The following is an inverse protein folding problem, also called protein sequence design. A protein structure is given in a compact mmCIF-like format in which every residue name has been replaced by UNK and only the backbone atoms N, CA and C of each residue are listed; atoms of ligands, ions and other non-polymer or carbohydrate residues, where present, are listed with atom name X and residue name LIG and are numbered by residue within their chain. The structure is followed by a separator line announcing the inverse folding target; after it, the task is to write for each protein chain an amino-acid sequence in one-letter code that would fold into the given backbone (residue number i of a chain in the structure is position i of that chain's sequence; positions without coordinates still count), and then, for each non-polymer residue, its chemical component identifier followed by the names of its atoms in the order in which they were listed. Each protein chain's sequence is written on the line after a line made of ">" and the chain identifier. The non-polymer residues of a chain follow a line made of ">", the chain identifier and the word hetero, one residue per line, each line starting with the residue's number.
data_IF_487795828869
#
_entry.id   IF_487795828869
#
_cell.length_a   1.000
_cell.length_b   1.000
_cell.length_c   1.000
_cell.angle_alpha   90.00
_cell.angle_beta   90.00
_cell.angle_gamma   90.00
#
_symmetry.space_group_name_H-M   'P 1'
#
loop_
_entity.id
_entity.type
_entity.pdbx_description
1 polymer ?
#
# COMPACT_ATOMS: atom_id res chain seq x y z
N UNK A 1 26.03 29.85 -16.23
CA UNK A 1 25.01 28.97 -17.12
C UNK A 1 24.41 27.28 -16.54
N UNK A 2 25.42 26.73 -16.34
CA UNK A 2 25.48 24.85 -16.14
C UNK A 2 24.35 25.50 -14.70
N UNK A 3 24.84 26.07 -13.94
CA UNK A 3 24.42 25.90 -12.22
C UNK A 3 22.38 25.95 -12.06
N UNK A 4 21.81 26.78 -13.58
CA UNK A 4 20.24 27.42 -13.15
C UNK A 4 19.76 25.84 -14.11
N UNK A 5 21.01 25.38 -14.56
CA UNK A 5 19.66 23.96 -15.29
C UNK A 5 20.00 23.35 -14.31
N UNK A 6 20.61 23.03 -13.56
CA UNK A 6 20.62 21.55 -12.87
C UNK A 6 19.64 21.55 -11.48
N UNK A 7 19.39 23.17 -11.10
CA UNK A 7 18.30 23.39 -10.36
C UNK A 7 16.71 23.71 -10.81
N UNK A 8 16.75 23.86 -12.05
CA UNK A 8 15.66 23.16 -12.76
C UNK A 8 15.12 21.57 -12.93
N UNK A 9 16.24 20.96 -13.39
CA UNK A 9 15.71 19.19 -13.38
C UNK A 9 15.89 18.72 -11.90
N UNK A 10 16.05 19.59 -10.99
CA UNK A 10 15.75 18.56 -9.96
C UNK A 10 14.76 19.35 -9.20
N UNK A 11 13.94 20.43 -9.25
CA UNK A 11 12.80 20.62 -9.35
C UNK A 11 11.44 20.03 -9.63
N UNK A 12 11.54 19.36 -11.47
CA UNK A 12 11.18 18.50 -11.78
C UNK A 12 10.90 16.94 -11.42
N UNK A 13 12.27 16.47 -11.04
CA UNK A 13 12.23 15.40 -11.01
C UNK A 13 11.47 14.88 -9.37
N UNK A 14 11.53 16.13 -8.41
CA UNK A 14 11.06 16.00 -7.13
C UNK A 14 9.07 15.75 -7.61
N UNK A 15 8.46 16.66 -8.40
CA UNK A 15 7.32 16.55 -8.44
C UNK A 15 7.19 15.61 -9.58
N UNK A 16 7.78 14.51 -10.01
CA UNK A 16 7.37 13.57 -10.93
C UNK A 16 7.12 12.31 -9.99
N UNK A 17 7.63 12.14 -8.96
CA UNK A 17 7.70 11.33 -7.81
C UNK A 17 6.86 11.66 -6.43
N UNK A 18 6.15 12.87 -6.61
CA UNK A 18 4.55 12.97 -6.17
C UNK A 18 3.58 12.76 -6.76
N UNK A 19 3.44 13.18 -8.70
CA UNK A 19 2.52 12.93 -8.83
C UNK A 19 1.98 11.52 -9.59
N UNK A 20 3.07 10.23 -9.88
CA UNK A 20 2.68 9.33 -10.43
C UNK A 20 1.61 8.19 -9.25
N UNK A 21 2.23 8.12 -8.05
CA UNK A 21 1.42 7.88 -6.71
C UNK A 21 0.32 8.63 -6.09
N UNK A 22 -0.25 9.93 -6.19
CA UNK A 22 -1.09 10.49 -6.45
C UNK A 22 -2.41 10.57 -7.87
N UNK A 23 -2.07 9.67 -9.09
CA UNK A 23 -2.66 9.63 -10.10
C UNK A 23 -2.71 8.29 -9.84
N UNK A 24 -2.16 7.20 -9.80
CA UNK A 24 -2.76 6.02 -9.67
C UNK A 24 -3.86 5.91 -8.30
N UNK A 25 -2.81 6.36 -7.05
CA UNK A 25 -4.37 6.24 -6.37
C UNK A 25 -5.83 6.83 -6.40
N UNK A 26 -6.05 7.79 -6.89
CA UNK A 26 -7.03 8.55 -7.63
C UNK A 26 -7.62 7.71 -8.34
N UNK A 27 -7.03 7.14 -9.35
CA UNK A 27 -7.07 6.53 -10.44
C UNK A 27 -8.01 4.85 -9.77
N UNK A 28 -7.59 4.41 -8.50
CA UNK A 28 -7.79 3.40 -7.86
C UNK A 28 -9.02 3.51 -7.11
N UNK A 29 -9.45 4.62 -6.23
CA UNK A 29 -9.95 5.40 -5.81
C UNK A 29 -10.96 5.38 -6.61
N UNK A 30 -11.29 6.17 -7.88
CA UNK A 30 -12.36 5.68 -8.51
C UNK A 30 -13.05 4.64 -9.33
N UNK A 31 -12.25 3.95 -9.44
CA UNK A 31 -12.62 2.25 -10.16
C UNK A 31 -13.41 2.16 -8.43
N UNK A 32 -12.87 2.09 -7.61
CA UNK A 32 -13.59 1.21 -6.45
C UNK A 32 -14.91 2.16 -5.61
N UNK A 33 -14.76 2.99 -6.14
CA UNK A 33 -16.45 4.21 -6.34
C UNK A 33 -17.14 3.64 -7.44
N UNK A 34 -16.81 3.56 -8.05
CA UNK A 34 -17.89 3.10 -9.36
C UNK A 34 -18.22 1.61 -8.92
N UNK A 35 -17.70 0.49 -8.64
CA UNK A 35 -17.51 -0.97 -7.92
C UNK A 35 -18.75 -0.73 -7.11
N UNK A 36 -18.39 0.08 -5.48
CA UNK A 36 -19.31 0.54 -4.67
C UNK A 36 -20.66 0.63 -5.31
N UNK A 37 -20.63 2.05 -5.58
CA UNK A 37 -21.65 2.87 -6.29
C UNK A 37 -22.15 2.52 -7.46
N UNK A 38 -22.21 1.75 -8.42
CA UNK A 38 -22.76 1.29 -9.71
C UNK A 38 -22.86 -0.14 -9.30
N UNK A 39 -22.09 -1.09 -9.45
CA UNK A 39 -21.99 -2.64 -9.56
C UNK A 39 -22.68 -3.43 -8.30
N UNK A 40 -22.01 -3.13 -7.13
CA UNK A 40 -22.36 -3.68 -6.19
C UNK A 40 -23.89 -3.30 -5.50
N UNK A 41 -24.48 -2.42 -5.71
CA UNK A 41 -25.87 -2.18 -5.73
C UNK A 41 -26.70 -2.74 -6.63
N UNK A 42 -26.37 -2.94 -7.51
CA UNK A 42 -27.23 -3.37 -9.33
C UNK A 42 -26.86 -4.88 -8.53
N UNK A 43 -25.69 -5.72 -8.51
CA UNK A 43 -26.13 -6.96 -7.52
C UNK A 43 -26.95 -7.21 -6.38
N UNK A 44 -26.85 -6.64 -5.38
CA UNK A 44 -27.60 -6.09 -4.44
C UNK A 44 -29.29 -6.18 -4.76
N UNK A 45 -29.57 -5.91 -5.62
CA UNK A 45 -31.10 -5.33 -6.37
C UNK A 45 -31.11 -6.92 -6.96
N UNK A 46 -30.62 -7.21 -7.83
CA UNK A 46 -30.83 -8.45 -8.69
C UNK A 46 -30.91 -9.48 -7.04
N UNK A 47 -30.60 -9.42 -6.01
CA UNK A 47 -30.55 -10.87 -4.95
C UNK A 47 -31.75 -10.09 -4.40
N UNK A 48 -32.20 -9.45 -4.12
CA UNK A 48 -33.28 -8.74 -3.58
C UNK A 48 -34.47 -9.19 -4.23
N UNK A 49 -34.46 -9.01 -5.35
CA UNK A 49 -35.24 -9.21 -7.09
C UNK A 49 -35.80 -10.84 -6.26
N UNK A 50 -34.43 -11.35 -6.75
CA UNK A 50 -34.72 -13.02 -6.55
C UNK A 50 -35.20 -13.64 -4.82
N UNK A 51 -34.90 -13.11 -4.25
CA UNK A 51 -35.62 -13.52 -3.18
C UNK A 51 -37.26 -12.88 -2.80
N UNK A 52 -37.13 -11.86 -3.23
CA UNK A 52 -38.36 -11.51 -3.11
C UNK A 52 -39.52 -12.12 -4.23
N UNK A 53 -38.98 -12.73 -5.14
CA UNK A 53 -39.69 -13.27 -6.73
C UNK A 53 -40.63 -14.47 -5.69
N UNK A 54 -42.32 -13.90 -6.18
CA UNK A 54 -43.14 -15.25 -5.46
C UNK A 54 -43.05 -16.52 -6.52
N UNK A 55 -43.14 -17.71 -6.33
CA UNK A 55 -43.61 -18.46 -6.83
C UNK A 55 -44.81 -18.47 -8.35
N UNK A 56 -44.08 -18.72 -9.51
CA UNK A 56 -45.31 -18.43 -10.53
C UNK A 56 -46.46 -19.51 -10.96
N UNK A 57 -47.55 -18.72 -10.40
CA UNK A 57 -48.72 -19.55 -10.90
C UNK A 57 -48.85 -20.48 -12.19
N UNK A 58 -49.63 -21.69 -12.12
CA UNK A 58 -48.92 -22.99 -12.92
C UNK A 58 -49.36 -22.76 -14.23
N UNK A 59 -49.97 -21.43 -14.78
CA UNK A 59 -50.51 -21.19 -15.97
C UNK A 59 -49.38 -20.23 -16.62
N UNK A 60 -48.89 -19.22 -16.21
CA UNK A 60 -48.07 -18.20 -16.40
C UNK A 60 -46.50 -18.09 -15.94
N UNK A 61 -45.60 -18.55 -16.61
CA UNK A 61 -44.33 -17.78 -16.93
C UNK A 61 -44.11 -16.87 -17.05
N UNK A 62 -43.85 -16.30 -16.09
CA UNK A 62 -43.18 -14.60 -15.97
C UNK A 62 -41.60 -14.20 -15.69
N UNK A 63 -40.98 -13.62 -16.28
CA UNK A 63 -39.38 -13.24 -15.64
C UNK A 63 -39.69 -12.96 -14.65
N UNK A 64 -40.61 -12.23 -14.26
CA UNK A 64 -40.39 -11.74 -12.12
C UNK A 64 -40.90 -12.73 -11.17
N UNK A 65 -41.33 -13.87 -11.28
CA UNK A 65 -41.84 -15.08 -10.87
C UNK A 65 -40.63 -15.95 -10.98
N UNK A 66 -40.72 -16.89 -9.88
CA UNK A 66 -39.32 -18.10 -9.66
C UNK A 66 -40.58 -19.51 -10.49
N UNK A 67 -40.47 -20.06 -11.49
CA UNK A 67 -40.80 -21.01 -12.39
C UNK A 67 -39.96 -22.49 -11.81
N UNK A 68 -41.04 -23.34 -11.54
CA UNK A 68 -40.14 -25.06 -11.11
C UNK A 68 -40.48 -25.71 -12.13
N UNK A 69 -39.65 -26.52 -12.95
CA UNK A 69 -40.01 -27.40 -13.80
C UNK A 69 -39.50 -29.06 -13.52
N UNK A 70 -40.21 -29.76 -13.59
CA UNK A 70 -39.39 -31.00 -13.19
C UNK A 70 -39.15 -31.94 -14.67
N UNK A 71 -37.49 -32.04 -14.74
CA UNK A 71 -36.67 -32.64 -16.03
C UNK A 71 -35.79 -33.49 -15.55
N UNK A 72 -36.04 -34.42 -16.41
CA UNK A 72 -34.94 -35.67 -16.19
C UNK A 72 -33.92 -35.06 -16.89
N UNK A 73 -32.71 -35.90 -16.16
CA UNK A 73 -31.42 -35.54 -16.26
C UNK A 73 -30.88 -36.56 -17.40
N UNK A 74 -29.92 -36.20 -18.55
CA UNK A 74 -29.93 -36.91 -19.80
C UNK A 74 -27.92 -37.48 -19.15
N UNK A 75 -27.16 -36.42 -18.71
CA UNK A 75 -25.90 -36.15 -18.42
C UNK A 75 -25.64 -35.91 -17.21
N UNK A 76 -24.88 -36.01 -16.74
CA UNK A 76 -23.71 -35.83 -15.81
C UNK A 76 -22.55 -35.77 -15.92
N UNK A 77 -21.83 -34.58 -16.22
CA UNK A 77 -20.29 -34.80 -16.75
C UNK A 77 -19.64 -33.72 -15.49
N UNK A 78 -18.30 -34.08 -14.81
CA UNK A 78 -17.57 -33.18 -14.63
C UNK A 78 -16.31 -33.36 -15.79
N UNK A 79 -16.13 -31.67 -15.84
CA UNK A 79 -15.22 -31.54 -16.88
C UNK A 79 -13.95 -30.69 -16.84
N UNK A 80 -13.10 -31.27 -16.16
CA UNK A 80 -11.81 -30.75 -16.06
C UNK A 80 -10.94 -29.99 -16.72
N UNK A 81 -10.75 -28.82 -16.62
CA UNK A 81 -10.07 -27.96 -17.24
C UNK A 81 -8.98 -27.73 -16.52
N UNK A 82 -7.98 -26.84 -17.03
CA UNK A 82 -6.50 -26.73 -16.64
C UNK A 82 -6.70 -27.73 -14.56
N UNK A 83 -6.57 -26.51 -13.43
CA UNK A 83 -6.63 -26.91 -12.33
C UNK A 83 -8.45 -26.72 -11.71
N UNK A 84 -8.80 -26.69 -12.44
CA UNK A 84 -10.59 -26.42 -12.08
C UNK A 84 -11.34 -27.57 -12.47
N UNK A 85 -12.38 -28.08 -11.43
CA UNK A 85 -13.45 -29.17 -12.24
C UNK A 85 -14.86 -28.31 -12.10
N UNK A 86 -15.21 -28.29 -13.27
CA UNK A 86 -16.76 -27.51 -13.86
C UNK A 86 -17.68 -28.99 -13.60
N UNK A 87 -18.80 -29.11 -12.99
CA UNK A 87 -19.79 -29.66 -13.06
C UNK A 87 -21.05 -29.23 -13.79
N UNK A 88 -21.48 -30.11 -15.01
CA UNK A 88 -22.14 -29.84 -15.66
C UNK A 88 -23.56 -30.82 -15.70
N UNK A 89 -24.55 -30.34 -15.77
CA UNK A 89 -25.98 -31.55 -15.46
C UNK A 89 -26.79 -30.92 -17.12
N UNK A 90 -26.52 -32.04 -17.61
CA UNK A 90 -27.24 -31.64 -19.18
C UNK A 90 -29.07 -32.26 -18.78
N UNK A 91 -30.01 -31.81 -19.20
CA UNK A 91 -31.58 -32.71 -18.92
C UNK A 91 -32.15 -32.83 -20.27
N UNK A 92 -32.82 -33.74 -20.70
CA UNK A 92 -33.71 -34.02 -21.37
C UNK A 92 -35.12 -33.32 -21.62
N UNK A 93 -35.79 -33.96 -22.10
CA UNK A 93 -37.07 -33.17 -22.47
C UNK A 93 -37.85 -32.84 -20.90
N UNK A 94 -38.16 -31.31 -20.44
CA UNK A 94 -38.26 -30.61 -19.92
C UNK A 94 -40.20 -30.74 -20.04
N UNK A 95 -40.51 -31.81 -18.96
CA UNK A 95 -42.17 -32.03 -18.35
C UNK A 95 -42.39 -30.55 -18.05
N UNK A 96 -44.09 -30.30 -19.20
CA UNK A 96 -44.44 -28.74 -18.75
C UNK A 96 -43.40 -27.25 -19.45
N UNK A 97 -42.70 -27.46 -20.74
CA UNK A 97 -42.64 -26.34 -21.27
C UNK A 97 -44.03 -25.82 -21.78
N UNK A 98 -44.18 -24.58 -20.96
CA UNK A 98 -45.43 -23.38 -21.61
C UNK A 98 -44.65 -23.23 -22.63
N UNK A 99 -45.33 -22.77 -23.84
CA UNK A 99 -45.53 -22.94 -25.22
C UNK A 99 -44.42 -20.95 -25.21
N UNK A 100 -42.97 -21.04 -25.78
CA UNK A 100 -42.13 -20.39 -25.82
C UNK A 100 -41.31 -19.46 -24.28
N UNK A 101 -40.70 -19.70 -23.60
CA UNK A 101 -40.27 -19.17 -22.64
C UNK A 101 -39.22 -18.36 -23.76
N UNK A 102 -39.39 -16.84 -23.26
CA UNK A 102 -38.43 -15.78 -24.02
C UNK A 102 -37.07 -15.48 -24.01
N UNK A 103 -36.74 -16.04 -23.11
CA UNK A 103 -35.77 -16.56 -22.17
C UNK A 103 -34.59 -16.89 -23.34
N UNK A 104 -33.49 -16.61 -23.48
CA UNK A 104 -31.81 -16.71 -24.61
C UNK A 104 -31.63 -17.71 -23.91
N UNK A 105 -31.54 -18.88 -23.75
CA UNK A 105 -30.42 -19.24 -23.13
C UNK A 105 -29.21 -19.49 -23.70
N UNK A 106 -27.98 -19.11 -22.87
CA UNK A 106 -26.77 -18.92 -23.78
C UNK A 106 -26.07 -20.60 -23.72
N UNK A 107 -26.61 -21.42 -25.40
CA UNK A 107 -25.72 -22.26 -25.38
C UNK A 107 -24.83 -21.73 -26.23
N UNK A 108 -23.23 -22.40 -25.03
CA UNK A 108 -22.41 -22.02 -25.41
C UNK A 108 -21.71 -22.68 -26.83
N UNK A 109 -20.84 -21.75 -27.51
CA UNK A 109 -20.31 -22.22 -28.83
C UNK A 109 -20.19 -23.74 -29.22
N UNK A 110 -20.97 -23.82 -29.78
CA UNK A 110 -21.07 -25.14 -30.33
C UNK A 110 -20.31 -25.29 -31.40
N UNK A 111 -19.10 -25.83 -31.36
CA UNK A 111 -18.89 -26.53 -32.78
C UNK A 111 -19.75 -26.80 -33.76
N UNK A 112 -19.66 -25.98 -34.74
CA UNK A 112 -20.80 -26.20 -36.11
C UNK A 112 -20.42 -27.84 -36.59
N UNK A 113 -21.39 -28.84 -36.52
CA UNK A 113 -21.66 -29.68 -36.85
C UNK A 113 -21.87 -30.15 -38.57
N UNK A 114 -21.33 -30.64 -39.33
CA UNK A 114 -21.75 -31.02 -40.50
C UNK A 114 -22.93 -31.07 -41.52
N UNK A 115 -23.18 -30.39 -42.50
CA UNK A 115 -24.91 -30.32 -43.12
C UNK A 115 -25.24 -32.09 -43.24
N UNK A 116 -26.33 -32.34 -42.62
CA UNK A 116 -26.76 -33.90 -43.17
C UNK A 116 -27.23 -34.86 -42.21
N UNK A 117 -26.71 -34.70 -41.00
CA UNK A 117 -27.87 -35.16 -39.45
C UNK A 117 -29.01 -34.53 -39.01
N UNK A 118 -30.36 -35.09 -38.96
CA UNK A 118 -31.24 -34.55 -38.32
C UNK A 118 -30.37 -33.78 -36.96
N UNK A 119 -30.67 -32.48 -36.50
CA UNK A 119 -30.02 -31.86 -35.61
C UNK A 119 -30.83 -31.89 -34.23
N UNK A 120 -30.48 -33.35 -34.00
CA UNK A 120 -30.29 -33.70 -32.65
C UNK A 120 -30.23 -32.37 -31.68
N UNK A 121 -31.89 -32.52 -30.74
CA UNK A 121 -31.47 -31.26 -30.10
C UNK A 121 -30.54 -31.05 -29.04
N UNK A 122 -29.71 -29.90 -29.11
CA UNK A 122 -28.12 -30.25 -28.25
C UNK A 122 -28.85 -30.53 -26.54
N UNK A 123 -28.49 -31.19 -25.77
CA UNK A 123 -28.53 -31.08 -24.53
C UNK A 123 -28.60 -30.10 -23.58
N UNK A 124 -29.81 -29.48 -23.16
CA UNK A 124 -29.37 -27.92 -22.39
C UNK A 124 -28.63 -28.63 -20.98
N UNK A 125 -27.31 -27.90 -21.35
CA UNK A 125 -26.27 -28.14 -19.78
C UNK A 125 -26.36 -26.59 -18.63
N UNK A 126 -26.40 -27.13 -17.82
CA UNK A 126 -26.43 -26.13 -16.75
C UNK A 126 -25.01 -26.32 -15.67
N UNK A 127 -24.60 -25.46 -15.29
CA UNK A 127 -23.00 -25.12 -14.84
C UNK A 127 -23.73 -25.28 -13.10
N UNK A 128 -23.38 -26.05 -12.42
CA UNK A 128 -23.53 -26.46 -11.27
C UNK A 128 -22.59 -25.76 -10.64
N UNK A 129 -22.68 -25.33 -8.94
CA UNK A 129 -21.98 -24.30 -7.98
C UNK A 129 -21.34 -25.48 -7.11
N UNK A 130 -20.53 -26.67 -7.90
CA UNK A 130 -19.62 -27.65 -7.23
C UNK A 130 -20.17 -29.06 -7.33
N UNK A 131 -19.39 -30.09 -6.54
CA UNK A 131 -20.05 -31.58 -6.49
C UNK A 131 -21.55 -31.68 -6.07
N UNK A 132 -21.34 -30.99 -4.60
CA UNK A 132 -22.59 -31.83 -3.64
C UNK A 132 -23.66 -30.31 -3.38
N UNK A 133 -24.90 -30.44 -3.33
CA UNK A 133 -25.45 -32.32 -2.60
C UNK A 133 -26.12 -32.44 -3.99
N UNK A 134 -26.56 -31.72 -5.24
CA UNK A 134 -27.47 -32.92 -6.31
C UNK A 134 -26.27 -33.35 -6.96
N UNK A 135 -26.10 -32.77 -7.61
CA UNK A 135 -24.74 -32.92 -8.76
C UNK A 135 -24.60 -34.61 -8.56
N UNK A 136 -23.78 -35.42 -6.90
CA UNK A 136 -23.25 -36.41 -6.51
C UNK A 136 -23.92 -37.51 -6.60
N UNK A 137 -25.85 -36.85 -6.47
CA UNK A 137 -26.79 -38.02 -6.18
C UNK A 137 -27.79 -38.24 -7.60
N UNK A 138 -27.52 -37.32 -8.07
CA UNK A 138 -28.73 -37.62 -9.54
C UNK A 138 -28.17 -38.26 -10.61
N UNK A 139 -28.35 -39.62 -11.41
CA UNK A 139 -27.94 -39.86 -12.33
C UNK A 139 -28.74 -39.97 -13.75
N UNK A 140 -28.55 -39.97 -14.65
CA UNK A 140 -29.29 -40.24 -15.74
C UNK A 140 -30.70 -40.79 -15.76
N UNK A 141 -31.85 -40.01 -15.87
CA UNK A 141 -32.97 -41.20 -15.57
C UNK A 141 -33.77 -40.27 -14.80
N UNK A 142 -33.26 -40.08 -13.99
CA UNK A 142 -33.34 -39.01 -12.69
C UNK A 142 -34.45 -37.97 -12.58
N UNK A 143 -35.57 -37.88 -12.60
CA UNK A 143 -36.05 -36.52 -12.51
C UNK A 143 -35.81 -35.60 -11.21
N UNK A 144 -35.97 -35.03 -11.41
CA UNK A 144 -35.80 -33.30 -10.50
C UNK A 144 -36.08 -32.33 -10.83
N UNK A 145 -36.38 -31.13 -10.27
CA UNK A 145 -37.13 -29.92 -9.97
C UNK A 145 -36.04 -28.64 -10.62
N UNK A 146 -36.18 -28.09 -11.63
CA UNK A 146 -35.86 -26.96 -11.94
C UNK A 146 -36.08 -25.86 -11.64
N UNK A 147 -35.59 -24.74 -10.67
CA UNK A 147 -36.52 -23.57 -10.60
C UNK A 147 -35.35 -22.47 -11.48
N UNK A 148 -36.25 -21.65 -12.47
CA UNK A 148 -36.19 -20.73 -13.32
C UNK A 148 -36.23 -19.51 -12.63
N UNK A 149 -35.23 -18.71 -13.32
CA UNK A 149 -35.65 -16.35 -12.86
C UNK A 149 -35.08 -15.74 -14.02
N UNK A 150 -35.92 -15.48 -14.77
CA UNK A 150 -35.38 -14.19 -15.90
C UNK A 150 -34.71 -15.21 -16.52
N UNK A 151 -35.25 -16.30 -16.74
CA UNK A 151 -34.63 -17.29 -18.31
C UNK A 151 -33.36 -18.12 -17.56
N UNK A 152 -32.92 -18.15 -16.63
CA UNK A 152 -31.94 -18.83 -16.06
C UNK A 152 -32.17 -19.55 -15.33
N UNK A 153 -31.63 -20.91 -14.99
CA UNK A 153 -31.77 -22.03 -13.65
C UNK A 153 -30.94 -21.28 -13.16
N UNK A 154 -31.89 -21.45 -11.72
CA UNK A 154 -30.90 -20.67 -10.61
C UNK A 154 -30.59 -21.47 -9.47
N UNK A 155 -31.31 -22.60 -9.10
CA UNK A 155 -30.93 -23.98 -8.23
C UNK A 155 -31.95 -24.91 -9.03
N UNK A 156 -31.28 -26.32 -8.40
CA UNK A 156 -31.81 -27.72 -8.73
C UNK A 156 -32.14 -28.20 -7.39
N UNK A 157 -33.38 -28.54 -6.97
CA UNK A 157 -34.12 -29.23 -6.31
C UNK A 157 -34.08 -31.23 -6.47
N UNK A 158 -33.69 -31.52 -5.93
CA UNK A 158 -33.61 -33.28 -6.16
C UNK A 158 -33.89 -34.28 -4.18
N UNK A 159 -35.20 -34.42 -4.46
CA UNK A 159 -35.28 -35.36 -3.07
C UNK A 159 -35.22 -34.54 -1.77
N UNK A 160 -35.80 -33.14 -1.74
CA UNK A 160 -35.47 -32.34 -0.60
C UNK A 160 -33.86 -31.74 -0.65
N UNK A 161 -32.57 -32.01 -1.45
CA UNK A 161 -31.57 -31.66 -1.58
C UNK A 161 -31.99 -30.54 -2.87
N UNK A 162 -31.07 -29.34 -2.29
CA UNK A 162 -31.03 -27.99 -3.19
C UNK A 162 -29.61 -28.00 -3.76
N UNK A 163 -29.41 -27.31 -4.53
CA UNK A 163 -27.76 -27.07 -5.36
C UNK A 163 -28.37 -26.12 -6.23
N UNK A 164 -27.41 -25.10 -5.82
CA UNK A 164 -27.19 -23.42 -6.40
C UNK A 164 -26.47 -23.99 -7.44
N UNK A 165 -27.06 -23.52 -8.96
CA UNK A 165 -26.07 -23.14 -10.20
C UNK A 165 -25.17 -21.49 -10.16
N UNK A 166 -24.12 -21.87 -10.87
CA UNK A 166 -23.27 -20.75 -11.55
C UNK A 166 -23.86 -19.32 -11.70
N UNK A 167 -25.06 -19.23 -11.92
CA UNK A 167 -26.53 -18.68 -12.65
C UNK A 167 -27.15 -17.80 -10.78
N UNK A 168 -26.43 -18.43 -9.82
CA UNK A 168 -27.22 -18.15 -8.69
C UNK A 168 -27.25 -16.38 -8.16
N UNK A 169 -28.00 -15.75 -8.41
CA UNK A 169 -27.44 -14.18 -8.17
C UNK A 169 -27.06 -13.54 -6.80
N UNK A 170 -27.01 -14.42 -6.15
CA UNK A 170 -27.01 -14.52 -4.77
C UNK A 170 -25.31 -14.59 -3.46
N UNK A 171 -25.34 -13.48 -3.86
CA UNK A 171 -23.31 -13.34 -3.37
C UNK A 171 -23.04 -12.83 -4.38
N UNK A 172 -23.57 -12.32 -5.65
CA UNK A 172 -22.89 -11.97 -6.90
C UNK A 172 -22.12 -10.68 -6.05
N UNK A 173 -22.57 -10.20 -5.49
CA UNK A 173 -21.93 -8.32 -4.62
C UNK A 173 -20.81 -8.84 -4.32
N UNK A 174 -20.35 -10.43 -3.78
CA UNK A 174 -19.24 -10.49 -2.85
C UNK A 174 -17.77 -10.01 -3.62
N UNK A 175 -17.59 -9.98 -4.68
CA UNK A 175 -16.35 -10.14 -5.43
C UNK A 175 -16.21 -8.96 -5.81
N UNK A 176 -17.15 -8.36 -6.34
CA UNK A 176 -16.62 -6.40 -6.79
C UNK A 176 -16.70 -5.68 -5.48
N UNK A 177 -17.03 -6.35 -4.23
CA UNK A 177 -17.06 -5.16 -2.88
C UNK A 177 -15.89 -5.88 -2.53
N UNK A 178 -15.57 -7.17 -1.93
CA UNK A 178 -14.09 -7.34 -1.93
C UNK A 178 -12.57 -6.37 -2.68
N UNK A 179 -12.94 -6.73 -4.18
CA UNK A 179 -12.41 -5.33 -4.92
C UNK A 179 -12.07 -4.31 -5.02
N UNK A 180 -13.20 -3.67 -4.63
CA UNK A 180 -13.55 -2.30 -3.96
C UNK A 180 -12.76 -1.95 -2.94
N UNK A 181 -13.18 -2.76 -1.58
CA UNK A 181 -12.25 -2.26 -0.76
C UNK A 181 -10.64 -2.41 -0.67
N UNK A 182 -10.41 -3.45 -1.52
CA UNK A 182 -8.44 -3.40 -1.38
C UNK A 182 -8.28 -2.77 -2.27
N UNK A 183 -9.00 -2.12 -3.33
CA UNK A 183 -8.74 -0.95 -4.28
C UNK A 183 -8.50 0.60 -3.55
N UNK A 184 -9.65 0.71 -2.39
CA UNK A 184 -9.68 1.79 -1.38
C UNK A 184 -8.41 1.86 -0.44
N UNK A 185 -8.06 0.71 -0.13
CA UNK A 185 -6.83 0.80 0.81
C UNK A 185 -5.82 0.64 0.25
N UNK A 186 -5.38 0.11 -0.72
CA UNK A 186 -4.27 0.97 -1.93
C UNK A 186 -4.15 1.97 -2.21
N UNK A 187 -5.74 2.56 -2.61
CA UNK A 187 -5.18 3.94 -3.38
C UNK A 187 -5.61 4.87 -2.32
N UNK A 188 -5.87 4.78 -0.66
CA UNK A 188 -5.58 5.83 -0.43
C UNK A 188 -4.15 5.64 0.50
N UNK A 189 -3.50 4.72 0.18
CA UNK A 189 -2.32 4.56 0.35
C UNK A 189 -1.30 5.12 -0.23
N UNK A 190 -1.61 5.06 -1.48
CA UNK A 190 -1.03 5.87 -2.59
C UNK A 190 -1.25 7.39 -2.80
N UNK A 191 -2.39 7.72 -2.36
CA UNK A 191 -2.71 9.16 -2.14
C UNK A 191 -1.91 10.02 -0.66
N UNK A 192 -1.95 9.06 0.26
CA UNK A 192 -0.64 9.80 1.51
C UNK A 192 0.27 9.67 1.22
N UNK A 193 0.82 8.58 -0.08
CA UNK A 193 2.38 8.65 0.07
C UNK A 193 2.58 9.95 -0.86
N UNK A 194 1.75 10.46 -1.76
CA UNK A 194 1.72 11.67 -2.37
C UNK A 194 1.73 12.95 -1.43
N UNK A 195 0.72 12.45 -0.51
CA UNK A 195 0.70 13.85 0.04
C UNK A 195 1.98 14.35 0.96
N UNK A 196 2.37 12.60 1.52
CA UNK A 196 3.55 13.04 2.38
C UNK A 196 4.86 13.39 1.82
N UNK A 197 4.90 13.05 0.40
CA UNK A 197 6.28 13.53 -0.66
C UNK A 197 6.04 15.13 -0.65
N UNK A 198 4.55 14.90 -0.80
CA UNK A 198 4.53 17.11 -1.26
C UNK A 198 5.17 17.74 0.23
N UNK A 199 4.95 16.86 1.38
CA UNK A 199 4.93 17.65 2.35
C UNK A 199 6.73 17.72 3.28
N UNK A 200 7.33 17.11 2.91
CA UNK A 200 8.53 16.88 3.39
C UNK A 200 9.64 17.26 2.40
N UNK A 201 10.21 18.24 2.44
CA UNK A 201 11.25 19.00 1.46
C UNK A 201 12.54 18.57 2.08
N UNK A 202 12.52 18.45 3.14
CA UNK A 202 13.81 17.89 3.70
C UNK A 202 14.56 17.18 4.32
N UNK A 203 14.37 15.73 3.95
CA UNK A 203 15.25 14.36 4.76
C UNK A 203 15.36 13.52 4.53
N UNK A 204 16.10 13.12 3.35
CA UNK A 204 16.79 12.77 2.21
C UNK A 204 17.39 11.44 3.10
N UNK A 205 17.26 11.45 4.36
CA UNK A 205 17.93 10.15 5.37
C UNK A 205 16.55 8.98 5.80
N UNK A 206 17.14 8.20 4.30
CA UNK A 206 16.38 7.17 4.38
C UNK A 206 16.36 6.24 5.40
N UNK A 207 15.29 5.77 5.83
CA UNK A 207 14.87 4.99 6.82
C UNK A 207 14.01 3.72 6.26
N UNK A 208 14.42 2.45 5.91
CA UNK A 208 13.48 1.26 4.85
C UNK A 208 12.09 1.44 5.72
N UNK A 209 12.31 1.94 7.03
CA UNK A 209 11.06 1.52 7.69
C UNK A 209 9.96 2.27 7.36
N UNK A 210 10.21 3.12 6.96
CA UNK A 210 9.52 4.43 6.57
C UNK A 210 8.11 4.05 5.44
N UNK A 211 9.38 2.99 4.79
CA UNK A 211 8.33 2.29 3.50
C UNK A 211 8.02 0.95 3.76
N UNK A 212 7.97 -0.08 4.69
CA UNK A 212 7.77 -1.28 4.92
C UNK A 212 6.54 -1.23 5.70
N UNK A 213 6.65 -0.62 7.10
CA UNK A 213 5.57 -0.38 7.50
C UNK A 213 4.23 -0.39 7.11
N UNK A 214 4.10 1.57 6.28
CA UNK A 214 2.90 1.48 6.03
C UNK A 214 2.78 0.57 4.38
N UNK A 215 3.52 0.09 4.31
CA UNK A 215 3.30 -1.11 2.85
C UNK A 215 2.46 -2.23 4.12
N UNK A 216 3.19 -3.24 4.86
CA UNK A 216 2.09 -3.90 5.66
C UNK A 216 1.11 -3.86 6.08
N UNK A 217 0.60 -2.56 6.71
CA UNK A 217 -0.63 -2.07 7.26
C UNK A 217 -1.38 -1.94 6.02
N UNK A 218 -1.02 -1.98 4.84
CA UNK A 218 -1.86 -1.79 3.74
C UNK A 218 -2.28 -3.03 3.20
N UNK A 219 -1.13 -4.20 2.94
CA UNK A 219 -1.44 -5.42 2.47
C UNK A 219 -2.27 -5.92 3.43
N UNK A 220 -1.63 -6.07 5.24
CA UNK A 220 -2.44 -6.89 6.07
C UNK A 220 -4.53 -5.89 5.78
N UNK A 221 -4.25 -4.59 5.65
CA UNK A 221 -5.75 -4.13 5.65
C UNK A 221 -6.59 -4.54 4.32
N UNK A 222 -5.86 -4.90 3.31
CA UNK A 222 -6.19 -5.53 2.04
C UNK A 222 -6.54 -7.28 2.09
N UNK A 223 -5.90 -7.53 2.93
CA UNK A 223 -6.16 -8.98 2.87
C UNK A 223 -7.67 -9.11 3.89
N UNK A 224 -7.51 -8.46 5.25
CA UNK A 224 -8.42 -8.68 5.88
C UNK A 224 -10.20 -8.31 5.16
N UNK A 225 -10.38 -7.09 4.35
CA UNK A 225 -10.88 -6.48 3.48
C UNK A 225 -11.34 -7.45 2.51
N UNK A 226 -10.29 -8.14 1.78
CA UNK A 226 -11.13 -8.79 0.98
C UNK A 226 -11.32 -10.03 1.49
N UNK A 227 -11.35 -10.60 2.12
CA UNK A 227 -12.46 -11.68 3.46
C UNK A 227 -13.47 -11.59 3.90
N UNK A 228 -13.29 -10.31 4.20
CA UNK A 228 -14.86 -10.03 5.43
C UNK A 228 -15.73 -10.53 3.99
N UNK A 229 -16.17 -10.32 3.19
CA UNK A 229 -17.30 -9.90 2.29
C UNK A 229 -17.89 -11.84 2.29
N UNK A 230 -17.05 -12.58 2.01
CA UNK A 230 -17.08 -14.27 2.25
C UNK A 230 -18.01 -14.86 3.47
N UNK A 231 -17.05 -14.02 5.20
CA UNK A 231 -18.09 -14.92 6.17
C UNK A 231 -18.61 -13.57 6.95
N UNK A 232 -19.25 -12.97 5.71
CA UNK A 232 -20.40 -11.86 6.50
C UNK A 232 -22.01 -11.78 5.54
N UNK A 233 -22.91 -12.15 5.91
CA UNK A 233 -24.28 -12.14 5.37
C UNK A 233 -24.54 -10.98 5.09
N UNK A 234 -24.05 -9.68 4.96
CA UNK A 234 -24.04 -8.38 3.92
C UNK A 234 -23.03 -7.49 3.96
N UNK A 235 -23.40 -6.18 4.09
CA UNK A 235 -22.47 -5.31 2.98
C UNK A 235 -21.98 -4.56 4.77
N UNK A 236 -23.39 -4.22 5.29
CA UNK A 236 -23.40 -3.43 6.51
C UNK A 236 -22.04 -4.06 7.55
N UNK A 237 -22.53 -5.53 7.75
CA UNK A 237 -21.60 -6.20 8.65
C UNK A 237 -19.96 -6.10 7.86
N UNK A 238 -19.76 -6.59 6.75
CA UNK A 238 -18.35 -6.86 6.31
C UNK A 238 -18.04 -5.57 6.07
N UNK A 239 -18.31 -4.26 6.08
CA UNK A 239 -17.63 -2.48 5.93
C UNK A 239 -17.42 -2.73 7.84
N UNK A 240 -18.37 -3.24 8.77
CA UNK A 240 -18.25 -3.01 10.11
C UNK A 240 -16.92 -4.11 10.74
N UNK A 241 -16.96 -4.65 10.27
CA UNK A 241 -15.97 -5.75 10.25
C UNK A 241 -14.20 -5.16 9.63
N UNK A 242 -14.37 -4.36 8.49
CA UNK A 242 -12.79 -4.35 7.63
C UNK A 242 -12.85 -3.10 8.50
N UNK A 243 -13.79 -2.22 8.86
CA UNK A 243 -13.42 -1.17 9.98
C UNK A 243 -13.11 -1.64 11.02
N UNK A 244 -13.47 -2.25 11.76
CA UNK A 244 -13.08 -2.81 12.96
C UNK A 244 -11.70 -3.43 13.12
N UNK A 245 -11.26 -4.16 12.18
CA UNK A 245 -9.87 -4.96 11.48
C UNK A 245 -9.30 -3.92 11.25
N UNK A 246 -9.65 -3.04 10.49
CA UNK A 246 -8.24 -1.72 10.25
C UNK A 246 -7.82 -0.76 11.37
N UNK A 247 -8.39 -0.81 12.53
CA UNK A 247 -8.43 0.11 13.90
C UNK A 247 -7.14 -0.43 14.03
N UNK A 248 -6.67 -1.60 14.66
CA UNK A 248 -5.74 -1.98 15.51
C UNK A 248 -4.34 -2.43 14.76
N UNK A 249 -4.49 -2.25 13.16
CA UNK A 249 -3.56 -2.31 11.95
C UNK A 249 -3.15 -1.13 12.04
N UNK A 250 -4.05 -0.15 12.07
CA UNK A 250 -3.17 1.25 11.59
C UNK A 250 -2.64 2.16 12.91
N UNK A 251 -3.51 1.59 14.25
CA UNK A 251 -2.89 1.88 15.23
C UNK A 251 -1.57 1.54 15.70
N UNK A 252 -1.23 0.24 15.33
CA UNK A 252 -0.14 -1.05 15.17
C UNK A 252 0.82 0.42 14.76
N UNK A 253 0.55 0.34 13.49
CA UNK A 253 1.40 1.37 12.18
C UNK A 253 1.88 2.28 12.90
N UNK A 254 0.68 3.57 13.39
CA UNK A 254 0.87 4.73 13.67
C UNK A 254 1.99 4.83 15.17
N UNK A 255 1.64 3.73 16.34
CA UNK A 255 2.70 3.10 17.34
C UNK A 255 3.81 3.19 16.73
N UNK A 256 4.52 2.33 15.90
CA UNK A 256 5.62 2.00 15.33
C UNK A 256 6.24 3.12 14.84
N UNK A 257 5.30 4.09 14.11
CA UNK A 257 5.86 5.06 13.65
C UNK A 257 6.37 6.01 14.72
N UNK A 258 5.59 6.22 15.61
CA UNK A 258 5.54 7.15 17.07
C UNK A 258 6.78 6.53 17.34
N UNK A 259 7.21 5.35 18.24
CA UNK A 259 8.08 4.82 18.58
C UNK A 259 9.35 5.29 17.94
N UNK A 260 9.51 4.94 16.63
CA UNK A 260 10.90 5.02 15.69
C UNK A 260 10.93 6.10 15.81
N UNK A 261 9.73 7.40 15.39
CA UNK A 261 10.22 8.53 15.67
C UNK A 261 10.53 9.08 16.83
N UNK A 262 10.60 9.20 17.77
CA UNK A 262 10.82 9.06 19.30
C UNK A 262 12.44 8.75 19.37
N UNK A 263 12.36 7.36 19.10
CA UNK A 263 14.02 6.84 18.96
C UNK A 263 15.10 7.70 18.56
N UNK A 264 14.46 8.22 16.81
CA UNK A 264 15.47 8.57 16.12
C UNK A 264 15.11 10.20 16.84
N UNK A 265 14.89 10.64 17.32
CA UNK A 265 15.16 12.00 18.00
C UNK A 265 16.67 11.73 18.82
N UNK A 266 17.70 11.21 18.17
CA UNK A 266 19.10 11.24 18.41
C UNK A 266 19.77 12.31 18.32
N UNK A 267 19.02 13.38 19.12
CA UNK A 267 20.24 14.10 19.70
C UNK A 267 20.62 14.29 20.39
N UNK A 268 22.26 13.90 20.73
CA UNK A 268 22.69 13.86 22.15
C UNK A 268 22.64 15.30 22.30
N UNK A 269 22.54 15.40 23.46
CA UNK A 269 23.04 16.45 24.48
C UNK A 269 24.25 17.20 24.86
N UNK A 270 24.82 18.04 23.91
CA UNK A 270 26.44 17.99 24.09
C UNK A 270 26.66 19.28 24.55
N UNK A 271 26.78 19.78 25.77
CA UNK A 271 26.96 21.01 26.05
C UNK A 271 28.26 21.67 25.73
N UNK A 272 28.65 23.02 24.81
CA UNK A 272 29.75 23.24 24.00
C UNK A 272 30.63 23.99 24.85
N UNK A 273 31.95 23.32 25.04
CA UNK A 273 33.07 23.74 25.24
C UNK A 273 34.04 24.56 24.48
N UNK A 274 34.53 26.13 25.11
CA UNK A 274 35.46 26.60 24.18
C UNK A 274 36.87 26.18 24.84
N UNK A 275 37.66 25.69 24.00
CA UNK A 275 38.74 25.26 24.12
C UNK A 275 39.66 26.34 24.64
N UNK A 276 40.88 26.50 25.49
CA UNK A 276 41.74 27.69 25.95
C UNK A 276 42.60 27.78 25.70
N UNK A 277 42.95 27.22 24.48
CA UNK A 277 44.06 27.42 23.17
C UNK A 277 44.03 26.08 22.22
N UNK A 278 45.01 26.12 21.32
CA UNK A 278 44.89 25.22 20.24
C UNK A 278 45.40 24.02 20.75
N UNK A 279 44.18 22.90 20.38
CA UNK A 279 43.85 21.65 20.67
C UNK A 279 43.68 20.70 19.75
N UNK A 280 45.08 20.08 19.01
CA UNK A 280 43.83 19.28 18.02
C UNK A 280 44.03 17.65 18.69
N UNK A 281 43.16 17.09 17.62
CA UNK A 281 42.16 16.01 18.10
C UNK A 281 42.18 15.16 17.19
N UNK A 282 41.87 13.88 16.62
CA UNK A 282 41.67 12.83 16.05
C UNK A 282 40.03 13.43 15.76
N UNK A 283 39.53 13.28 14.08
CA UNK A 283 38.39 13.65 13.85
C UNK A 283 38.56 13.95 12.00
N UNK A 284 37.51 14.10 11.35
CA UNK A 284 37.09 14.41 9.84
C UNK A 284 35.73 14.99 9.64
N UNK A 285 36.15 16.00 8.73
CA UNK A 285 35.13 17.05 8.42
C UNK A 285 34.60 15.85 6.92
N UNK A 286 33.05 15.73 6.43
CA UNK A 286 32.95 14.75 5.75
C UNK A 286 32.21 15.73 4.75
N UNK A 287 31.76 15.84 3.84
CA UNK A 287 30.47 16.59 3.19
C UNK A 287 31.29 17.02 1.48
N UNK A 288 30.37 17.53 0.92
CA UNK A 288 30.68 18.54 -0.62
C UNK A 288 31.51 19.75 -0.23
N UNK A 289 32.44 19.94 0.15
CA UNK A 289 32.64 21.16 1.10
C UNK A 289 34.21 21.20 0.61
N UNK A 290 34.94 22.60 0.19
CA UNK A 290 36.32 22.51 -0.18
C UNK A 290 37.33 22.27 0.95
N UNK A 291 36.94 22.63 2.40
CA UNK A 291 37.26 21.76 3.46
C UNK A 291 37.84 20.82 3.70
N UNK A 292 36.67 20.06 3.08
CA UNK A 292 36.96 18.38 3.39
C UNK A 292 37.96 17.95 2.22
N UNK A 293 38.74 16.98 2.86
CA UNK A 293 39.77 16.43 1.93
C UNK A 293 40.37 14.81 2.77
N UNK A 294 40.29 13.79 1.68
CA UNK A 294 40.89 12.90 2.06
C UNK A 294 42.21 12.97 2.71
N UNK A 295 42.52 11.88 3.89
CA UNK A 295 44.08 11.98 4.83
C UNK A 295 43.86 13.18 5.82
N UNK A 296 42.29 13.91 5.64
CA UNK A 296 42.54 14.88 7.12
C UNK A 296 41.80 14.11 8.03
N UNK A 297 42.80 13.46 8.75
CA UNK A 297 42.37 12.58 10.13
C UNK A 297 42.19 13.57 11.80
N UNK A 298 42.80 14.76 11.18
CA UNK A 298 42.76 15.47 12.68
C UNK A 298 42.32 16.59 12.42
N UNK A 299 41.62 17.40 13.64
CA UNK A 299 40.78 18.74 13.74
C UNK A 299 41.62 19.41 14.64
N UNK A 300 41.55 20.57 14.51
CA UNK A 300 42.31 22.09 15.13
C UNK A 300 41.29 22.42 16.04
N UNK A 301 40.50 22.68 17.04
CA UNK A 301 40.24 23.53 17.42
C UNK A 301 40.65 24.59 18.77
N UNK A 302 40.13 25.67 18.69
CA UNK A 302 40.84 26.98 19.18
C UNK A 302 39.26 27.60 19.58
N UNK A 303 39.99 28.84 20.27
CA UNK A 303 38.67 29.69 20.93
C UNK A 303 38.05 30.89 19.09
N UNK A 304 36.63 30.15 19.03
CA UNK A 304 36.14 30.83 17.46
C UNK A 304 36.88 30.38 16.29
N UNK A 305 38.10 29.34 16.20
CA UNK A 305 38.39 28.66 14.87
C UNK A 305 38.36 26.97 15.28
N UNK A 306 38.62 26.49 14.08
CA UNK A 306 38.29 25.10 13.78
C UNK A 306 38.95 24.88 12.84
N UNK A 307 39.94 23.93 12.47
CA UNK A 307 40.76 23.47 11.40
C UNK A 307 40.90 22.42 11.11
N UNK A 308 40.71 21.41 9.70
CA UNK A 308 41.05 19.97 9.04
C UNK A 308 42.88 20.31 9.25
N UNK A 309 43.51 19.24 10.10
CA UNK A 309 44.66 18.47 9.03
C UNK A 309 45.17 17.32 8.94
N UNK A 310 45.57 17.02 8.18
CA UNK A 310 46.36 15.34 8.40
C UNK A 310 47.40 15.54 9.26
N UNK A 311 48.09 16.41 10.03
CA UNK A 311 49.24 16.19 11.22
C UNK A 311 48.54 16.31 12.52
N UNK A 312 48.95 14.34 13.26
CA UNK A 312 48.39 14.57 14.62
C UNK A 312 49.48 16.49 15.23
N UNK A 313 49.80 16.36 15.46
CA UNK A 313 50.48 17.86 15.98
C UNK A 313 49.68 19.09 15.82
N UNK A 314 49.18 18.81 14.35
CA UNK A 314 48.56 20.31 13.94
C UNK A 314 49.50 21.19 13.69
N UNK A 315 50.70 21.29 13.06
CA UNK A 315 51.45 22.27 13.05
C UNK A 315 51.55 22.67 11.54
N UNK A 316 51.12 21.40 10.42
CA UNK A 316 51.44 21.68 9.01
C UNK A 316 49.42 21.61 8.18
N UNK A 317 49.98 21.91 7.05
CA UNK A 317 48.58 21.76 5.88
C UNK A 317 47.38 22.20 6.84
N UNK A 318 46.90 23.25 7.70
CA UNK A 318 46.00 23.47 8.41
C UNK A 318 44.68 24.08 7.06
N UNK A 319 43.73 23.47 7.20
CA UNK A 319 42.30 23.59 6.33
C UNK A 319 41.49 24.54 7.05
N UNK A 320 41.48 25.91 7.48
CA UNK A 320 40.43 26.84 8.25
C UNK A 320 38.81 26.25 7.70
N UNK A 321 38.38 26.14 8.80
CA UNK A 321 36.69 25.87 8.57
C UNK A 321 36.32 27.22 8.44
N UNK A 322 35.27 27.74 7.50
CA UNK A 322 34.91 28.98 7.58
C UNK A 322 33.56 29.08 8.35
N UNK A 323 33.65 30.67 9.37
CA UNK A 323 32.83 31.04 10.10
C UNK A 323 31.36 31.29 9.96
N UNK A 324 30.79 30.60 8.43
CA UNK A 324 29.33 30.13 8.03
C UNK A 324 28.88 28.70 8.54
N UNK A 325 30.04 28.11 9.15
CA UNK A 325 29.89 26.83 9.50
C UNK A 325 28.46 26.83 10.84
N UNK A 326 27.65 26.16 10.74
CA UNK A 326 26.84 26.38 11.92
C UNK A 326 26.44 24.99 12.69
N UNK A 327 26.31 24.71 13.93
CA UNK A 327 26.28 23.49 13.66
C UNK A 327 24.55 23.48 14.40
N UNK A 328 24.14 22.24 13.74
CA UNK A 328 22.95 21.73 14.36
C UNK A 328 22.56 21.17 15.18
N UNK A 329 22.85 19.67 14.82
CA UNK A 329 22.98 18.87 16.20
C UNK A 329 24.04 18.11 15.85
N UNK A 330 24.17 17.22 17.01
CA UNK A 330 24.98 16.38 17.71
C UNK A 330 24.30 14.90 17.52
N UNK A 331 24.58 13.49 17.05
CA UNK A 331 24.05 12.42 16.96
C UNK A 331 24.83 11.71 16.22
N UNK A 332 24.80 10.16 16.73
CA UNK A 332 25.33 9.10 16.61
C UNK A 332 25.64 8.91 14.61
N UNK A 333 26.93 8.28 14.14
CA UNK A 333 27.01 7.50 12.74
C UNK A 333 26.21 7.29 12.44
N UNK A 334 25.18 7.61 11.19
CA UNK A 334 24.69 6.88 10.50
C UNK A 334 25.63 5.95 9.26
N UNK A 335 24.75 5.02 8.88
CA UNK A 335 25.41 3.99 7.50
C UNK A 335 25.39 4.75 6.05
N UNK A 336 24.34 6.10 5.85
CA UNK A 336 24.78 6.57 5.18
C UNK A 336 25.13 7.66 5.17
N UNK A 337 25.77 8.22 6.59
CA UNK A 337 27.33 9.37 6.46
C UNK A 337 27.54 9.29 5.15
N UNK A 338 28.37 10.33 4.25
CA UNK A 338 29.30 10.51 3.47
C UNK A 338 30.76 10.01 3.93
N UNK A 339 31.31 9.03 3.36
CA UNK A 339 32.81 8.66 3.21
C UNK A 339 32.82 7.36 4.31
N UNK A 340 34.18 7.40 4.55
CA UNK A 340 34.70 5.58 5.73
C UNK A 340 33.80 5.63 6.94
N UNK A 341 33.49 4.47 7.68
CA UNK A 341 32.58 4.20 8.28
C UNK A 341 33.58 5.13 9.69
N UNK A 342 32.85 5.64 10.49
CA UNK A 342 33.52 5.86 11.85
C UNK A 342 33.88 5.43 12.29
N UNK A 343 34.83 4.80 13.46
CA UNK A 343 35.35 4.54 14.59
C UNK A 343 33.99 4.18 15.97
N UNK A 344 34.13 2.95 16.22
CA UNK A 344 32.73 2.30 16.89
C UNK A 344 32.59 3.85 18.09
N UNK A 345 31.54 4.40 18.29
CA UNK A 345 31.48 5.20 19.80
C UNK A 345 31.57 6.72 19.30
N UNK A 346 32.04 6.98 17.84
CA UNK A 346 32.06 8.12 17.48
C UNK A 346 30.85 9.16 17.38
N UNK A 347 30.86 10.21 17.32
CA UNK A 347 29.83 10.82 17.49
C UNK A 347 29.58 12.26 16.03
N UNK A 348 28.76 12.34 15.35
CA UNK A 348 28.71 13.37 14.72
C UNK A 348 27.91 14.86 14.62
N UNK A 349 28.75 15.84 14.64
CA UNK A 349 27.83 17.15 14.60
C UNK A 349 27.23 17.42 13.30
N UNK A 350 26.15 17.25 13.04
CA UNK A 350 25.95 17.81 11.71
C UNK A 350 25.86 19.40 12.08
N UNK A 351 26.30 19.85 10.95
CA UNK A 351 26.78 21.60 10.23
C UNK A 351 25.80 21.64 9.01
N UNK A 352 25.82 22.79 9.08
CA UNK A 352 25.25 23.79 7.58
C UNK A 352 26.04 24.81 7.17
N UNK A 353 26.90 24.94 6.07
CA UNK A 353 27.30 25.81 5.64
C UNK A 353 26.59 26.46 4.42
N UNK A 354 25.64 27.39 4.62
CA UNK A 354 24.61 28.21 3.76
C UNK A 354 23.71 26.83 3.35
N UNK A 355 23.46 26.50 2.13
CA UNK A 355 22.72 25.17 1.95
C UNK A 355 23.07 23.81 2.16
N UNK A 356 24.28 24.01 1.41
CA UNK A 356 25.31 21.95 1.49
C UNK A 356 25.38 21.78 3.50
N UNK A 357 25.14 20.47 3.52
CA UNK A 357 25.35 19.92 4.75
C UNK A 357 26.77 19.32 4.81
N UNK A 358 27.29 19.48 6.31
CA UNK A 358 28.67 19.15 6.26
C UNK A 358 28.85 18.40 7.44
N UNK A 359 29.23 16.80 7.68
CA UNK A 359 29.28 16.16 8.46
C UNK A 359 30.78 16.25 9.18
N UNK A 360 31.11 16.58 10.78
CA UNK A 360 32.44 16.98 11.48
C UNK A 360 32.10 15.57 12.61
N UNK A 361 32.84 14.76 12.22
CA UNK A 361 33.02 13.19 13.08
C UNK A 361 33.68 13.47 13.98
N UNK A 362 33.81 13.10 15.05
CA UNK A 362 34.67 12.52 16.07
C UNK A 362 34.55 12.08 17.32
N UNK A 363 35.91 11.29 17.94
CA UNK A 363 35.44 11.00 19.55
C UNK A 363 34.25 11.59 20.30
N UNK A 364 33.50 11.40 20.96
CA UNK A 364 32.65 11.71 21.76
C UNK A 364 33.07 12.85 22.77
N UNK A 365 34.25 12.71 23.35
CA UNK A 365 35.22 13.93 24.55
C UNK A 365 35.66 14.65 23.80
N UNK A 366 35.69 15.02 22.63
CA UNK A 366 35.88 16.22 21.23
C UNK A 366 35.05 16.73 21.22
N UNK A 367 33.79 16.40 20.97
CA UNK A 367 32.61 16.95 20.42
C UNK A 367 31.82 18.06 20.67
N UNK A 368 32.35 18.39 22.51
CA UNK A 368 31.96 19.72 22.98
C UNK A 368 33.08 20.81 22.96
N UNK A 369 34.45 20.42 22.45
CA UNK A 369 35.50 21.34 21.83
C UNK A 369 34.79 21.83 20.21
N UNK A 370 33.83 20.89 19.63
CA UNK A 370 33.78 20.91 18.21
C UNK A 370 32.77 22.71 17.79
N UNK A 371 31.64 22.14 19.42
CA UNK A 371 30.68 22.49 19.40
C UNK A 371 31.07 23.89 20.10
N UNK A 372 32.40 24.32 20.94
CA UNK A 372 32.56 25.33 21.23
C UNK A 372 33.71 26.11 20.18
N UNK A 373 34.20 25.67 19.17
CA UNK A 373 35.40 26.41 18.59
C UNK A 373 34.24 26.77 17.33
N UNK A 374 32.82 25.94 17.44
CA UNK A 374 32.03 26.66 16.09
C UNK A 374 30.97 27.42 16.66
N UNK A 375 30.83 28.03 17.98
CA UNK A 375 30.19 28.89 18.61
C UNK A 375 31.21 30.29 18.14
N UNK A 376 30.24 30.79 17.60
CA UNK A 376 30.29 32.58 17.33
C UNK A 376 31.01 33.01 18.48
N UNK A 377 32.53 33.70 18.63
CA UNK A 377 32.16 34.68 19.54
C UNK A 377 30.88 35.72 19.71
N UNK A 378 30.22 35.36 20.37
CA UNK A 378 28.78 35.95 20.73
C UNK A 378 29.83 37.69 20.62
N UNK A 379 29.64 38.68 20.61
CA UNK A 379 30.30 39.69 20.25
C UNK A 379 30.44 40.13 21.80
N UNK A 380 31.28 39.77 22.61
CA UNK A 380 31.57 39.55 24.17
C UNK A 380 31.26 41.56 24.73
N UNK A 381 29.93 41.22 24.99
CA UNK A 381 29.84 42.69 25.95
C UNK A 381 30.64 43.52 26.28
N UNK A 382 31.65 42.52 26.57
CA UNK A 382 33.02 43.16 27.28
C UNK A 382 33.59 44.37 26.64
N UNK A 383 33.18 44.61 25.62
CA UNK A 383 33.09 46.05 24.51
C UNK A 383 32.38 46.90 25.20
N UNK A 384 31.16 46.87 25.76
CA UNK A 384 31.00 47.70 26.57
C UNK A 384 30.88 48.07 27.94
N UNK A 385 31.87 47.73 28.67
CA UNK A 385 32.39 48.16 29.73
C UNK A 385 33.72 49.15 30.04
N UNK A 386 34.28 49.24 28.77
CA UNK A 386 35.64 50.04 29.06
C UNK A 386 35.27 51.44 28.83
N UNK A 387 34.26 52.23 28.33
CA UNK A 387 34.17 53.54 28.01
C UNK A 387 33.22 54.10 28.87
N UNK A 388 33.02 53.83 30.20
CA UNK A 388 32.42 54.49 31.14
C UNK A 388 33.35 54.53 32.46
N UNK A 389 34.41 54.61 32.78
CA UNK A 389 35.77 54.84 33.44
C UNK A 389 36.87 56.24 33.16
N UNK A 390 35.78 57.83 32.42
CA UNK A 390 36.78 58.67 32.08
C UNK A 390 35.54 59.62 32.36
N UNK A 391 34.82 60.10 33.30
CA UNK A 391 34.68 61.67 34.11
C UNK A 391 34.47 61.25 35.23
#
# INVERSE_FOLDING_TARGET
>A
MWRTVNALATTARDRSAALTPAVIGAALVIVAGWLLLAVVPGALDQERAFVAAAACPVAQASTECRHTVTATVTSAAADHKHRSTYYWLGFGHVQDEPVALPGRLKTGPLRSAAPGRAAAVAPRRVKMDGRTPVFAAVHPGTALHLTYWRGEIRYVDFQGLRQYTVADPRGGYRLPFAAALVLLSVGGACLRAAYCSVRRAESSAHERWRLTVPLASVLLISCFAFGTPWVTGGVPTALLLTAVGAVPVLAGAAWLTHRHHRRTTDTIKVTPLVPLGEECFPGTILGEVPYSHEGFGHLLAAPGYLAATPDPAGRFARRPVPRTLTAVRVRPPYWTDPGPRPAPGAQVVECRDGATPVYVVTEPRYTAWVLGALKRPAESPQRAGATARLL
#
